data_IF_974030558005
#
_entry.id   IF_974030558005
#
_cell.length_a   1.000
_cell.length_b   1.000
_cell.length_c   1.000
_cell.angle_alpha   90.00
_cell.angle_beta   90.00
_cell.angle_gamma   90.00
#
_symmetry.space_group_name_H-M   'P 1'
#
loop_
_entity.id
_entity.type
_entity.pdbx_description
1 polymer ?
#
# COMPACT_ATOMS: atom_id res chain seq x y z
N UNK A 1 34.47 -38.50 12.40
CA UNK A 1 33.36 -39.55 12.64
C UNK A 1 32.85 -40.08 13.94
N UNK A 2 33.67 -40.35 15.56
CA UNK A 2 32.83 -40.79 16.78
C UNK A 2 32.66 -38.97 17.21
N UNK A 3 33.03 -38.00 17.04
CA UNK A 3 33.22 -36.96 17.30
C UNK A 3 31.66 -36.10 16.88
N UNK A 4 31.88 -36.05 15.54
CA UNK A 4 30.66 -35.16 15.41
C UNK A 4 29.79 -35.76 15.20
N UNK A 5 29.06 -37.78 15.71
CA UNK A 5 28.05 -37.86 15.85
C UNK A 5 27.47 -37.05 17.63
N UNK A 6 28.39 -37.14 18.16
CA UNK A 6 28.46 -36.41 19.64
C UNK A 6 27.92 -34.89 19.42
N UNK A 7 28.38 -34.41 18.23
CA UNK A 7 27.85 -33.08 18.76
C UNK A 7 26.73 -32.92 17.69
N UNK A 8 26.10 -33.66 16.60
CA UNK A 8 24.76 -33.76 16.42
C UNK A 8 24.12 -34.09 17.39
N UNK A 9 24.42 -35.07 18.26
CA UNK A 9 23.18 -35.49 19.38
C UNK A 9 23.21 -34.55 20.57
N UNK A 10 24.06 -33.58 20.95
CA UNK A 10 23.88 -32.58 21.67
C UNK A 10 22.92 -31.28 20.65
N UNK A 11 23.36 -31.34 19.61
CA UNK A 11 22.50 -30.14 19.04
C UNK A 11 20.99 -30.76 18.84
N UNK A 12 21.22 -32.15 18.41
CA UNK A 12 19.49 -32.77 18.79
C UNK A 12 18.57 -32.24 19.93
N UNK A 13 19.47 -33.14 21.00
CA UNK A 13 18.94 -32.83 22.69
C UNK A 13 18.73 -31.19 22.99
N UNK A 14 20.01 -30.37 22.03
CA UNK A 14 19.85 -29.03 22.55
C UNK A 14 18.54 -28.11 21.98
N UNK A 15 17.72 -28.65 20.70
CA UNK A 15 16.97 -28.44 19.65
C UNK A 15 15.44 -29.01 20.15
N UNK A 16 15.65 -30.51 20.87
CA UNK A 16 14.32 -31.02 21.51
C UNK A 16 14.19 -30.27 22.60
N UNK A 17 14.94 -30.08 23.45
CA UNK A 17 14.71 -29.05 24.66
C UNK A 17 14.19 -27.20 24.10
N UNK A 18 14.70 -27.22 23.54
CA UNK A 18 13.88 -25.50 22.36
C UNK A 18 12.24 -26.06 22.04
N UNK A 19 11.90 -26.80 21.36
CA UNK A 19 10.50 -27.48 20.92
C UNK A 19 9.62 -27.61 21.95
N UNK A 20 10.87 -28.57 23.44
CA UNK A 20 9.31 -28.46 24.50
C UNK A 20 9.31 -27.09 25.39
N UNK A 21 10.46 -26.38 25.42
CA UNK A 21 10.31 -24.89 25.67
C UNK A 21 9.00 -24.17 25.00
N UNK A 22 9.43 -23.50 23.74
CA UNK A 22 8.39 -23.67 22.75
C UNK A 22 6.94 -23.77 23.14
N UNK A 23 6.76 -25.07 22.78
CA UNK A 23 5.35 -26.07 22.83
C UNK A 23 4.51 -25.48 24.55
N UNK A 24 5.84 -25.69 25.46
CA UNK A 24 4.95 -25.31 26.89
C UNK A 24 4.54 -23.77 26.71
N UNK A 25 5.57 -22.71 26.26
CA UNK A 25 4.87 -21.10 26.16
C UNK A 25 3.54 -21.28 24.90
N UNK A 26 3.36 -21.72 24.06
CA UNK A 26 2.34 -21.80 23.09
C UNK A 26 1.25 -22.17 24.20
N UNK A 27 1.38 -23.13 24.69
CA UNK A 27 0.23 -23.71 25.48
C UNK A 27 -0.58 -22.99 26.86
N UNK A 28 0.56 -22.12 27.78
CA UNK A 28 0.33 -21.52 28.29
C UNK A 28 -0.21 -20.20 27.77
N UNK A 29 0.49 -19.77 26.57
CA UNK A 29 -0.22 -18.67 26.03
C UNK A 29 -2.07 -18.64 25.33
N UNK A 30 -1.61 -20.34 25.14
CA UNK A 30 -3.54 -20.95 24.22
C UNK A 30 -4.09 -20.72 25.47
N UNK A 31 -3.83 -21.38 26.87
CA UNK A 31 -4.27 -20.97 27.85
C UNK A 31 -5.14 -19.87 28.33
N UNK A 32 -3.82 -18.61 28.05
CA UNK A 32 -3.97 -17.14 28.51
C UNK A 32 -5.32 -16.75 27.63
N UNK A 33 -5.21 -17.00 26.97
CA UNK A 33 -5.79 -16.17 25.57
C UNK A 33 -7.45 -16.67 25.46
N UNK A 34 -7.69 -17.92 25.87
CA UNK A 34 -8.92 -18.87 26.32
C UNK A 34 -9.48 -17.87 27.76
N UNK A 35 -8.42 -17.97 28.46
CA UNK A 35 -8.84 -17.07 29.43
C UNK A 35 -9.58 -15.80 29.60
N UNK A 36 -9.11 -15.02 28.81
CA UNK A 36 -9.26 -13.52 28.18
C UNK A 36 -10.89 -13.39 27.22
N UNK A 37 -10.85 -14.89 26.53
CA UNK A 37 -11.72 -14.86 25.92
C UNK A 37 -12.75 -15.08 26.96
N UNK A 38 -12.75 -16.05 27.29
CA UNK A 38 -14.18 -16.34 28.44
C UNK A 38 -14.27 -15.31 29.27
N UNK A 39 -13.25 -14.26 29.86
CA UNK A 39 -13.85 -13.67 30.47
C UNK A 39 -14.69 -12.30 29.78
N UNK A 40 -13.91 -12.04 28.09
CA UNK A 40 -14.68 -11.29 27.65
C UNK A 40 -16.14 -11.67 27.22
N UNK A 41 -16.50 -12.77 26.93
CA UNK A 41 -17.78 -13.04 26.84
C UNK A 41 -18.71 -13.25 27.98
N UNK A 42 -18.22 -13.74 29.51
CA UNK A 42 -19.12 -13.52 30.53
C UNK A 42 -19.29 -12.08 30.99
N UNK A 43 -17.86 -11.18 29.91
CA UNK A 43 -18.15 -9.59 30.67
C UNK A 43 -19.72 -9.24 29.73
N UNK A 44 -19.74 -9.82 28.00
CA UNK A 44 -20.55 -9.61 27.40
C UNK A 44 -21.66 -9.97 27.53
N UNK A 45 -21.94 -11.20 28.24
CA UNK A 45 -23.21 -12.07 28.85
C UNK A 45 -24.07 -10.78 29.88
N UNK A 46 -22.81 -10.30 30.92
CA UNK A 46 -23.48 -9.70 32.02
C UNK A 46 -23.78 -8.67 31.55
N UNK A 47 -23.23 -7.90 30.73
CA UNK A 47 -23.36 -6.72 30.02
C UNK A 47 -24.76 -6.46 29.54
N UNK A 48 -25.32 -7.91 28.55
CA UNK A 48 -26.93 -8.29 28.33
C UNK A 48 -27.75 -8.52 29.88
N UNK A 49 -27.14 -8.48 30.97
CA UNK A 49 -28.86 -8.48 31.75
C UNK A 49 -29.21 -9.96 31.53
N UNK A 50 -28.58 -11.43 31.24
CA UNK A 50 -29.04 -11.90 31.16
C UNK A 50 -29.75 -13.24 32.50
N UNK A 51 -28.90 -12.57 33.58
CA UNK A 51 -29.56 -12.80 35.13
C UNK A 51 -30.84 -12.76 35.25
N UNK A 52 -32.11 -12.21 34.31
CA UNK A 52 -33.29 -12.55 34.80
C UNK A 52 -34.13 -13.70 34.15
N UNK A 53 -34.10 -14.69 35.17
CA UNK A 53 -35.23 -15.59 35.01
C UNK A 53 -36.50 -15.24 34.30
N UNK A 54 -36.76 -15.10 33.20
CA UNK A 54 -38.39 -14.98 32.19
C UNK A 54 -37.94 -15.00 30.72
N UNK A 55 -38.29 -15.50 30.18
CA UNK A 55 -38.42 -15.90 29.00
C UNK A 55 -39.60 -14.64 27.79
N UNK A 56 -39.23 -13.39 27.59
CA UNK A 56 -40.24 -12.83 27.22
C UNK A 56 -39.88 -13.02 25.41
N UNK A 57 -40.64 -13.52 24.83
CA UNK A 57 -41.00 -13.74 23.73
C UNK A 57 -40.84 -12.51 22.65
N UNK A 58 -39.87 -12.45 21.51
CA UNK A 58 -39.71 -12.49 20.54
C UNK A 58 -40.55 -11.47 20.07
N UNK A 59 -40.41 -10.24 19.63
CA UNK A 59 -41.55 -9.23 18.90
C UNK A 59 -40.29 -8.40 17.94
N UNK A 60 -40.73 -9.21 16.13
CA UNK A 60 -40.28 -8.69 15.60
C UNK A 60 -40.77 -7.54 14.92
N UNK A 61 -39.93 -6.15 15.58
CA UNK A 61 -40.37 -5.09 14.55
C UNK A 61 -39.08 -4.72 13.96
N UNK A 62 -39.11 -4.58 12.22
CA UNK A 62 -38.13 -3.76 11.73
C UNK A 62 -38.65 -2.51 12.23
N UNK A 63 -37.24 -1.21 12.28
CA UNK A 63 -37.59 -0.27 12.57
C UNK A 63 -36.23 0.44 12.93
N UNK A 64 -35.81 0.90 11.54
CA UNK A 64 -34.84 1.77 11.07
C UNK A 64 -34.67 2.74 12.17
N UNK A 65 -33.27 2.65 12.69
CA UNK A 65 -32.11 3.20 13.60
C UNK A 65 -30.66 3.59 13.09
N UNK A 66 -31.14 4.52 11.94
CA UNK A 66 -29.43 4.81 11.34
C UNK A 66 -29.25 6.20 12.50
N UNK A 67 -29.82 6.69 13.28
CA UNK A 67 -29.65 7.40 14.09
C UNK A 67 -28.27 7.18 15.22
N UNK A 68 -28.27 5.85 15.84
CA UNK A 68 -27.54 5.69 17.07
C UNK A 68 -26.28 5.34 16.65
N UNK A 69 -25.63 5.39 15.48
CA UNK A 69 -24.03 5.35 15.11
C UNK A 69 -23.06 6.28 14.83
N UNK A 70 -23.56 7.76 15.65
CA UNK A 70 -22.08 8.60 15.23
C UNK A 70 -21.31 8.75 16.95
N UNK A 71 -21.69 8.56 17.89
CA UNK A 71 -21.12 8.41 19.01
C UNK A 71 -20.52 7.48 20.19
N UNK A 72 -20.68 6.04 20.08
CA UNK A 72 -19.78 5.17 20.08
C UNK A 72 -18.83 4.55 18.90
N UNK A 73 -17.61 4.66 18.86
CA UNK A 73 -16.71 4.20 17.92
C UNK A 73 -16.73 2.86 18.19
N UNK A 74 -17.76 2.39 16.62
CA UNK A 74 -17.81 1.34 16.09
C UNK A 74 -16.82 0.33 16.50
N UNK A 75 -17.39 -0.71 17.07
CA UNK A 75 -16.69 -1.96 17.26
C UNK A 75 -16.39 -2.55 16.07
N UNK A 76 -15.21 -2.81 15.29
CA UNK A 76 -15.00 -3.05 14.41
C UNK A 76 -15.26 -4.56 13.82
N UNK A 77 -15.88 -4.66 13.30
CA UNK A 77 -16.74 -5.89 13.10
C UNK A 77 -16.16 -6.48 12.26
N UNK A 78 -16.46 -8.25 12.33
CA UNK A 78 -15.71 -9.09 12.11
C UNK A 78 -15.38 -8.84 10.61
N UNK A 79 -16.40 -8.28 9.81
CA UNK A 79 -16.84 -7.85 8.55
C UNK A 79 -15.54 -6.46 8.03
N UNK A 80 -15.86 -5.51 8.56
CA UNK A 80 -14.31 -4.51 8.51
C UNK A 80 -12.86 -5.15 8.64
N UNK A 81 -12.51 -6.13 9.68
CA UNK A 81 -11.43 -6.94 9.56
C UNK A 81 -11.27 -7.55 8.21
N UNK A 82 -12.24 -8.25 7.61
CA UNK A 82 -12.02 -9.22 6.84
C UNK A 82 -11.93 -8.06 4.97
N UNK A 83 -12.94 -6.99 5.33
CA UNK A 83 -12.83 -5.74 4.09
C UNK A 83 -11.02 -5.18 4.39
N UNK A 84 -10.87 -5.26 5.27
CA UNK A 84 -9.37 -4.52 5.25
C UNK A 84 -8.20 -5.71 4.96
N UNK A 85 -8.35 -6.89 5.59
CA UNK A 85 -7.44 -7.66 4.94
C UNK A 85 -7.54 -7.96 3.45
N UNK A 86 -8.88 -7.79 2.46
CA UNK A 86 -8.89 -8.45 1.26
C UNK A 86 -8.33 -6.91 0.46
N UNK A 87 -8.42 -5.61 0.97
CA UNK A 87 -7.69 -4.40 0.63
C UNK A 87 -6.05 -4.42 0.70
N UNK A 88 -5.31 -5.07 2.19
CA UNK A 88 -4.12 -5.26 2.25
C UNK A 88 -3.19 -6.20 0.93
N UNK A 89 -4.64 -7.30 0.97
CA UNK A 89 -3.88 -8.48 -0.29
C UNK A 89 -3.92 -7.59 -1.60
N UNK A 90 -5.34 -7.02 -1.46
CA UNK A 90 -5.09 -6.15 -2.89
C UNK A 90 -3.88 -5.16 -3.28
N UNK A 91 -3.38 -4.63 -2.01
CA UNK A 91 -2.29 -3.69 -2.32
C UNK A 91 -1.47 -4.48 -2.32
N UNK A 92 -1.07 -5.53 -1.78
CA UNK A 92 0.37 -6.36 -1.82
C UNK A 92 -0.15 -7.27 -3.49
N UNK A 93 -0.59 -7.60 -3.69
CA UNK A 93 -1.10 -8.16 -4.94
C UNK A 93 -0.30 -6.93 -6.14
N UNK A 94 -0.73 -5.69 -5.86
CA UNK A 94 -0.41 -4.78 -6.46
C UNK A 94 1.45 -4.68 -6.15
N UNK A 95 1.46 -4.64 -5.35
CA UNK A 95 3.24 -4.05 -4.90
C UNK A 95 3.56 -5.24 -5.66
N UNK A 96 3.44 -6.81 -5.90
CA UNK A 96 4.21 -7.62 -6.03
C UNK A 96 3.71 -7.64 -7.65
N UNK A 97 2.80 -7.09 -8.66
CA UNK A 97 2.68 -6.96 -10.30
C UNK A 97 3.65 -5.91 -10.26
N UNK A 98 3.86 -4.56 -9.78
CA UNK A 98 4.76 -3.33 -9.35
C UNK A 98 6.96 -4.21 -9.49
N UNK A 99 6.48 -4.70 -8.60
CA UNK A 99 8.11 -5.57 -8.30
C UNK A 99 8.05 -6.19 -9.87
N UNK A 100 7.61 -7.43 -10.35
CA UNK A 100 7.54 -8.27 -11.41
C UNK A 100 8.17 -7.09 -12.42
N UNK A 101 7.01 -6.04 -12.79
CA UNK A 101 7.45 -5.57 -14.12
C UNK A 101 8.42 -4.51 -14.14
N UNK A 102 9.05 -4.16 -12.79
CA UNK A 102 10.16 -3.00 -12.79
C UNK A 102 11.48 -4.44 -13.09
N UNK A 103 10.99 -5.85 -12.36
CA UNK A 103 12.27 -6.72 -12.79
C UNK A 103 12.52 -6.79 -14.11
N UNK A 104 11.16 -7.16 -14.98
CA UNK A 104 11.33 -7.27 -16.53
C UNK A 104 11.78 -6.00 -16.68
N UNK A 105 11.41 -4.49 -16.62
CA UNK A 105 11.85 -3.46 -17.37
C UNK A 105 14.03 -3.34 -16.88
N UNK A 106 14.06 -4.30 -15.76
CA UNK A 106 15.50 -4.26 -15.99
C UNK A 106 16.31 -5.21 -16.74
N UNK A 107 15.73 -5.95 -17.33
CA UNK A 107 15.88 -6.53 -18.53
C UNK A 107 16.48 -6.04 -19.83
N UNK A 108 15.57 -5.12 -20.19
CA UNK A 108 15.29 -4.49 -21.11
C UNK A 108 16.52 -3.38 -21.20
N UNK A 109 17.31 -3.65 -22.66
CA UNK A 109 18.88 -3.43 -22.67
C UNK A 109 18.69 -2.84 -24.34
N UNK A 110 17.91 -3.61 -25.07
CA UNK A 110 17.84 -2.89 -26.31
C UNK A 110 16.87 -1.62 -26.71
N UNK A 111 17.27 -0.37 -27.55
CA UNK A 111 16.01 0.70 -27.88
C UNK A 111 14.61 -0.14 -28.09
N UNK A 112 14.83 -1.30 -28.95
CA UNK A 112 13.41 -1.54 -29.68
C UNK A 112 12.77 -2.39 -28.85
N UNK A 113 13.40 -2.87 -27.19
CA UNK A 113 12.64 -3.99 -26.62
C UNK A 113 11.29 -2.77 -25.94
N UNK A 114 10.49 -3.70 -25.73
CA UNK A 114 9.49 -2.92 -24.84
C UNK A 114 9.12 -2.76 -23.20
N UNK A 115 8.93 -1.77 -23.37
CA UNK A 115 8.68 -1.65 -21.39
C UNK A 115 7.47 -1.95 -21.15
N UNK A 116 7.47 -2.89 -19.94
CA UNK A 116 6.62 -3.08 -19.29
C UNK A 116 5.64 -1.74 -18.21
N UNK A 117 4.70 -1.58 -18.75
CA UNK A 117 3.91 -0.53 -17.74
C UNK A 117 3.96 -0.63 -16.37
N UNK A 118 4.39 -0.08 -15.49
CA UNK A 118 4.17 -0.04 -14.25
C UNK A 118 2.62 0.31 -13.47
N UNK A 119 1.62 -0.49 -12.74
CA UNK A 119 0.39 0.11 -12.61
C UNK A 119 0.69 0.68 -11.12
N UNK A 120 -0.08 2.37 -11.15
CA UNK A 120 0.15 3.35 -10.59
C UNK A 120 -0.73 3.05 -9.07
N UNK A 121 -0.76 4.22 -8.32
CA UNK A 121 -1.27 3.52 -6.84
C UNK A 121 -2.72 2.91 -6.42
N UNK A 122 -3.20 3.30 -7.36
CA UNK A 122 -4.73 2.58 -7.25
C UNK A 122 -4.88 1.59 -8.21
N UNK A 123 -3.61 1.23 -8.56
CA UNK A 123 -3.53 -0.18 -9.42
C UNK A 123 -3.89 -0.02 -10.84
N UNK A 124 -4.34 1.03 -11.43
CA UNK A 124 -4.79 1.56 -12.88
C UNK A 124 -3.58 1.30 -13.83
N UNK A 125 -3.29 1.39 -15.13
CA UNK A 125 -2.40 1.22 -16.06
C UNK A 125 -2.66 2.62 -16.97
N UNK A 126 -1.33 2.67 -17.54
CA UNK A 126 -1.24 3.76 -18.31
C UNK A 126 -2.27 3.93 -19.54
N UNK A 127 -2.70 2.67 -20.46
CA UNK A 127 -3.10 2.45 -21.26
C UNK A 127 -4.51 2.13 -21.08
N UNK A 128 -4.62 1.71 -19.91
CA UNK A 128 -6.12 1.31 -19.50
C UNK A 128 -7.29 2.65 -19.47
N UNK A 129 -6.69 4.04 -19.04
CA UNK A 129 -7.17 5.15 -19.28
C UNK A 129 -7.28 5.81 -20.54
N UNK A 130 -7.08 5.18 -21.90
CA UNK A 130 -7.20 5.20 -22.81
C UNK A 130 -8.52 4.83 -23.48
N UNK A 131 -9.82 5.49 -22.65
CA UNK A 131 -10.68 5.60 -22.89
C UNK A 131 -10.85 6.13 -24.39
N UNK A 132 -11.87 6.06 -25.48
CA UNK A 132 -12.09 6.54 -26.95
C UNK A 132 -13.19 7.64 -26.79
N UNK A 133 -13.11 8.47 -25.83
CA UNK A 133 -14.38 9.41 -25.47
C UNK A 133 -13.76 10.24 -24.73
N UNK A 134 -13.09 10.59 -24.48
CA UNK A 134 -12.31 12.16 -23.60
C UNK A 134 -11.51 12.73 -24.69
N UNK A 135 -11.52 13.82 -25.08
CA UNK A 135 -11.35 14.87 -25.35
C UNK A 135 -11.14 15.59 -24.52
N UNK A 136 -9.47 15.83 -23.99
CA UNK A 136 -8.91 16.14 -22.97
C UNK A 136 -6.95 16.29 -23.19
N UNK A 137 -7.02 17.52 -22.96
CA UNK A 137 -5.03 17.48 -23.03
C UNK A 137 -4.20 17.22 -22.77
N UNK A 138 -4.16 15.63 -22.61
CA UNK A 138 -3.05 14.75 -22.25
C UNK A 138 -2.22 14.59 -23.49
N UNK A 139 -0.98 14.94 -23.12
CA UNK A 139 0.64 14.90 -23.80
C UNK A 139 1.29 14.12 -24.45
N UNK A 140 0.59 13.01 -24.42
CA UNK A 140 1.08 11.71 -25.36
C UNK A 140 0.93 10.09 -24.37
N UNK A 141 0.66 8.93 -25.07
CA UNK A 141 0.33 7.68 -25.02
C UNK A 141 1.90 7.48 -24.31
N UNK A 142 1.70 6.34 -23.19
CA UNK A 142 2.95 6.04 -22.96
C UNK A 142 3.74 5.07 -23.58
N UNK A 143 5.32 5.66 -23.06
CA UNK A 143 6.70 5.29 -23.91
C UNK A 143 6.42 3.65 -24.56
N UNK A 144 6.10 3.07 -25.41
CA UNK A 144 6.00 1.26 -25.59
C UNK A 144 7.47 0.88 -25.70
N UNK A 145 9.10 1.57 -25.95
CA UNK A 145 9.67 1.13 -26.68
C UNK A 145 10.72 2.23 -25.48
N UNK A 146 12.31 1.51 -25.24
CA UNK A 146 13.13 2.45 -24.59
C UNK A 146 13.37 3.47 -25.13
N UNK A 147 13.69 3.26 -26.88
CA UNK A 147 13.35 4.42 -27.33
C UNK A 147 12.49 6.06 -27.15
N UNK A 148 11.59 4.89 -27.14
CA UNK A 148 10.09 6.31 -27.40
C UNK A 148 10.84 7.02 -25.90
N UNK A 149 11.37 6.08 -24.80
CA UNK A 149 11.42 6.50 -23.53
C UNK A 149 12.33 7.33 -23.19
N UNK A 150 13.56 7.21 -23.99
CA UNK A 150 14.54 8.25 -24.01
C UNK A 150 14.22 9.64 -24.79
N UNK A 151 13.91 9.26 -26.05
CA UNK A 151 13.64 10.83 -26.72
C UNK A 151 12.20 11.48 -26.54
N UNK A 152 11.77 10.87 -24.98
CA UNK A 152 10.41 11.74 -24.25
C UNK A 152 10.99 13.10 -24.08
N UNK A 153 9.95 13.94 -24.81
CA UNK A 153 10.14 15.41 -24.58
C UNK A 153 9.64 15.75 -22.68
N UNK A 154 10.08 17.12 -22.36
CA UNK A 154 9.84 17.53 -21.05
C UNK A 154 8.56 17.47 -20.74
N UNK A 155 7.90 17.69 -21.55
CA UNK A 155 6.06 18.19 -20.92
C UNK A 155 5.48 16.70 -20.97
N UNK A 156 6.11 15.50 -21.65
CA UNK A 156 5.34 14.83 -21.60
C UNK A 156 6.25 13.75 -20.22
N UNK A 157 7.20 13.97 -19.80
CA UNK A 157 8.16 13.65 -18.38
C UNK A 157 7.34 13.85 -17.39
N UNK A 158 6.82 15.46 -17.61
CA UNK A 158 6.30 15.92 -16.11
C UNK A 158 4.62 15.22 -16.09
N UNK A 159 3.95 15.08 -17.35
CA UNK A 159 2.92 14.87 -16.99
C UNK A 159 2.56 13.01 -16.59
N UNK A 160 3.83 12.71 -16.94
CA UNK A 160 3.94 11.06 -16.39
C UNK A 160 4.43 10.98 -15.07
N UNK A 161 5.36 11.97 -14.40
CA UNK A 161 6.00 11.99 -13.08
C UNK A 161 4.60 13.00 -12.11
N UNK A 162 3.43 13.27 -12.73
CA UNK A 162 2.65 14.08 -12.00
C UNK A 162 1.68 12.56 -12.05
N UNK A 163 1.41 11.45 -13.27
CA UNK A 163 0.31 10.63 -13.00
C UNK A 163 0.63 9.58 -11.81
N UNK A 164 1.97 9.11 -12.04
CA UNK A 164 2.61 8.49 -11.06
C UNK A 164 3.10 8.96 -9.48
N UNK A 165 2.46 10.53 -9.26
CA UNK A 165 2.79 10.84 -7.97
C UNK A 165 3.65 11.08 -7.71
N UNK A 166 5.40 11.25 -8.51
CA UNK A 166 6.72 11.10 -7.96
C UNK A 166 7.15 12.41 -7.60
N UNK A 167 6.68 13.58 -8.31
CA UNK A 167 6.41 14.89 -8.24
C UNK A 167 5.54 15.57 -6.98
N UNK A 168 6.35 16.47 -5.91
CA UNK A 168 5.31 17.27 -4.84
C UNK A 168 4.15 17.99 -5.47
N UNK A 169 3.05 17.66 -4.92
CA UNK A 169 1.89 18.63 -5.30
C UNK A 169 2.40 20.54 -5.64
N UNK A 170 1.96 20.53 -6.96
CA UNK A 170 2.14 22.08 -7.43
C UNK A 170 1.67 23.02 -6.54
N UNK A 171 1.71 24.13 -6.45
CA UNK A 171 1.69 25.45 -5.51
C UNK A 171 -0.36 25.71 -5.83
N UNK A 172 -1.01 25.55 -6.38
CA UNK A 172 -2.00 24.96 -7.34
C UNK A 172 -2.76 23.41 -6.59
N UNK A 173 -2.52 22.54 -6.71
CA UNK A 173 -2.90 21.35 -6.60
C UNK A 173 -2.80 21.66 -4.57
N UNK A 174 -2.06 21.86 -4.24
CA UNK A 174 -2.25 22.08 -2.71
C UNK A 174 -2.85 23.31 -2.30
N UNK A 175 -3.21 24.07 -3.06
CA UNK A 175 -4.27 25.17 -2.24
C UNK A 175 -5.87 24.31 -2.62
N UNK A 176 -5.87 23.44 -3.74
CA UNK A 176 -7.07 22.72 -3.94
C UNK A 176 -7.23 21.46 -2.84
N UNK A 177 -6.17 20.92 -2.95
CA UNK A 177 -6.39 20.06 -1.51
C UNK A 177 -6.37 20.74 -0.11
N UNK A 178 -5.48 21.49 0.08
CA UNK A 178 -6.03 22.62 1.40
C UNK A 178 -7.33 23.05 1.53
N UNK A 179 -7.81 23.79 0.38
CA UNK A 179 -9.17 23.66 0.53
C UNK A 179 -10.02 23.09 0.69
N UNK A 180 -9.92 21.58 0.17
CA UNK A 180 -10.99 20.63 0.22
C UNK A 180 -10.68 19.48 1.84
N UNK A 181 -9.75 20.23 2.06
CA UNK A 181 -9.42 19.24 3.14
C UNK A 181 -9.86 20.13 4.07
N UNK A 182 -10.20 21.40 4.21
CA UNK A 182 -10.03 22.82 5.21
C UNK A 182 -9.08 22.81 6.26
N UNK A 183 -8.09 22.28 6.07
CA UNK A 183 -6.68 22.40 7.00
C UNK A 183 -5.60 23.85 6.55
N UNK A 184 -4.75 23.85 7.32
CA UNK A 184 -3.60 24.68 7.08
C UNK A 184 -2.21 24.42 6.48
N UNK A 185 -1.03 24.60 5.86
CA UNK A 185 -0.15 24.27 5.23
C UNK A 185 0.66 23.80 6.67
N UNK A 186 0.79 24.28 7.56
CA UNK A 186 1.14 23.85 9.09
C UNK A 186 0.83 22.43 9.54
N UNK A 187 -0.84 22.55 9.54
CA UNK A 187 -1.51 21.18 10.19
C UNK A 187 -0.70 19.75 9.41
N UNK A 188 -0.62 19.55 7.84
CA UNK A 188 -0.03 18.70 7.75
C UNK A 188 1.05 18.33 7.51
N UNK A 189 2.37 19.19 8.12
CA UNK A 189 3.38 19.21 8.40
C UNK A 189 4.18 19.18 7.09
N UNK A 190 4.14 19.85 5.86
CA UNK A 190 4.27 20.11 4.32
C UNK A 190 5.10 21.22 4.37
N UNK A 191 6.73 20.89 4.41
CA UNK A 191 7.62 22.29 3.81
C UNK A 191 7.27 22.65 2.40
N UNK A 192 7.51 24.16 1.83
CA UNK A 192 7.56 24.54 0.88
C UNK A 192 7.23 24.45 -0.26
N UNK A 193 5.77 24.68 -0.81
CA UNK A 193 5.44 23.96 -2.15
C UNK A 193 7.04 24.72 -3.18
N UNK A 194 7.43 23.35 -3.63
CA UNK A 194 7.99 23.08 -4.87
C UNK A 194 7.69 23.91 -5.91
N UNK A 195 8.83 24.92 -6.63
CA UNK A 195 8.39 25.25 -8.06
C UNK A 195 7.34 24.83 -8.66
N UNK A 196 6.36 25.28 -9.95
CA UNK A 196 5.91 24.95 -10.86
C UNK A 196 7.17 24.28 -11.52
N UNK A 197 6.37 23.46 -12.30
CA UNK A 197 7.81 22.43 -13.61
C UNK A 197 8.23 23.52 -14.36
N UNK A 198 7.28 24.53 -14.89
CA UNK A 198 8.11 25.55 -15.93
C UNK A 198 9.28 26.48 -15.41
N UNK A 199 9.67 26.11 -14.15
CA UNK A 199 10.61 27.01 -13.50
C UNK A 199 11.84 25.72 -13.46
N UNK A 200 11.75 24.41 -13.31
CA UNK A 200 12.53 23.32 -13.11
C UNK A 200 13.92 23.96 -14.16
N UNK A 201 15.12 23.61 -13.08
CA UNK A 201 16.53 23.74 -14.08
C UNK A 201 16.92 22.54 -14.53
N UNK A 202 17.04 22.60 -15.76
CA UNK A 202 18.28 21.73 -16.53
C UNK A 202 18.14 20.15 -15.86
N UNK A 203 19.06 20.42 -14.62
CA UNK A 203 19.46 19.66 -13.44
C UNK A 203 18.05 18.95 -12.84
N UNK A 204 17.18 19.32 -12.93
CA UNK A 204 16.37 19.25 -12.09
C UNK A 204 15.74 18.42 -13.02
N UNK A 205 15.47 18.29 -13.99
CA UNK A 205 14.29 17.71 -15.27
C UNK A 205 15.47 16.87 -15.59
N UNK A 206 16.82 16.69 -15.58
CA UNK A 206 17.08 15.56 -15.25
C UNK A 206 17.32 14.12 -14.21
N UNK A 207 17.46 14.86 -12.72
CA UNK A 207 16.70 14.34 -11.85
C UNK A 207 15.63 13.66 -11.90
N UNK A 208 14.78 14.44 -12.27
CA UNK A 208 13.30 14.09 -12.71
C UNK A 208 12.92 12.59 -13.61
N UNK A 209 14.06 13.07 -14.61
CA UNK A 209 13.60 11.83 -15.95
C UNK A 209 14.45 11.05 -15.01
N UNK A 210 15.58 10.82 -14.36
CA UNK A 210 15.96 9.39 -13.46
C UNK A 210 15.39 8.83 -12.10
N UNK A 211 14.49 9.87 -11.80
CA UNK A 211 13.31 9.40 -10.72
C UNK A 211 12.31 8.55 -11.04
N UNK A 212 11.87 9.11 -12.77
CA UNK A 212 10.92 7.76 -13.28
C UNK A 212 11.50 6.86 -14.13
N UNK A 213 12.73 7.06 -14.54
CA UNK A 213 13.24 5.65 -15.29
C UNK A 213 13.98 4.77 -13.98
N UNK A 214 14.13 5.12 -12.52
CA UNK A 214 13.78 4.28 -11.58
C UNK A 214 12.69 3.92 -11.09
N UNK A 215 11.44 4.24 -10.83
CA UNK A 215 10.42 3.89 -10.51
C UNK A 215 9.89 2.77 -11.71
N UNK A 216 10.04 3.24 -12.83
CA UNK A 216 9.93 1.58 -14.17
C UNK A 216 10.50 1.02 -13.65
N UNK A 217 11.92 1.04 -13.21
CA UNK A 217 13.25 0.11 -13.24
C UNK A 217 14.14 -0.22 -14.44
N UNK A 218 14.14 0.99 -14.98
CA UNK A 218 15.30 0.86 -16.65
C UNK A 218 16.08 1.71 -15.83
N UNK A 219 17.14 1.06 -16.90
CA UNK A 219 18.88 0.92 -16.76
C UNK A 219 19.29 2.44 -17.33
N UNK A 220 18.31 3.24 -17.73
CA UNK A 220 18.55 4.57 -18.89
C UNK A 220 18.48 5.65 -17.68
N UNK A 221 19.84 6.40 -17.81
CA UNK A 221 19.89 7.78 -16.99
C UNK A 221 20.44 8.84 -17.70
N UNK A 222 19.79 9.62 -17.52
CA UNK A 222 20.81 11.42 -18.13
C UNK A 222 21.83 12.12 -17.22
N UNK A 223 21.77 11.64 -15.56
CA UNK A 223 22.93 11.56 -14.37
C UNK A 223 23.68 10.71 -14.87
N UNK A 224 25.29 10.84 -14.47
CA UNK A 224 26.32 9.80 -14.12
C UNK A 224 26.65 9.23 -12.99
N UNK A 225 25.67 10.15 -11.77
CA UNK A 225 26.51 9.78 -10.56
C UNK A 225 24.71 9.77 -9.17
N UNK A 226 24.22 8.64 -9.52
CA UNK A 226 23.13 8.09 -8.44
C UNK A 226 23.13 6.73 -8.84
N UNK A 227 23.73 5.88 -7.64
CA UNK A 227 23.33 4.30 -7.65
C UNK A 227 21.94 3.95 -7.77
#
# INVERSE_FOLDING_TARGET
>A
MGSEVEELRKEVERLSNQVKKNSKAIVDTGSQLLRVQVDKERRSLKSLNLDSDKPSKVSTTESDDESAREEKGEALTSDDLVELVTELQGQLDLLDERSIRRTANVLVTADDENIAPVPGRNGGYPDDEISDDAEDDRPGKFPATLKEFKNMSDDVLNYWLRWYELLPPDEAELQDILSRAGATMEDLGMDQPQKSAIEATKEEVDKHYDTLARYLGLRTRRTPDTW
#
